data_IF_198298236431
#
_entry.id   IF_198298236431
#
_cell.length_a   1.000
_cell.length_b   1.000
_cell.length_c   1.000
_cell.angle_alpha   90.00
_cell.angle_beta   90.00
_cell.angle_gamma   90.00
#
_symmetry.space_group_name_H-M   'P 1'
#
loop_
_entity.id
_entity.type
_entity.pdbx_description
1 polymer ?
#
# COMPACT_ATOMS: atom_id res chain seq x y z
N UNK A 1 27.71 -5.54 -4.56
CA UNK A 1 26.38 -5.22 -5.80
C UNK A 1 25.17 -6.09 -4.51
N UNK A 2 24.75 -5.72 -3.88
CA UNK A 2 23.63 -6.43 -2.48
C UNK A 2 22.71 -5.15 -2.56
N UNK A 3 22.17 -4.16 -3.23
CA UNK A 3 21.23 -3.15 -2.76
C UNK A 3 19.56 -3.29 -3.48
N UNK A 4 19.85 -3.69 -4.66
CA UNK A 4 18.74 -3.37 -5.50
C UNK A 4 18.02 -5.17 -5.33
N UNK A 5 18.26 -6.05 -4.56
CA UNK A 5 17.26 -7.13 -4.65
C UNK A 5 16.43 -7.37 -3.23
N UNK A 6 17.06 -6.73 -2.31
CA UNK A 6 16.90 -6.21 -1.40
C UNK A 6 15.65 -5.14 -1.22
N UNK A 7 15.85 -4.29 -1.60
CA UNK A 7 14.71 -3.29 -1.72
C UNK A 7 13.55 -3.21 -2.69
N UNK A 8 13.60 -4.31 -3.64
CA UNK A 8 12.66 -4.83 -4.55
C UNK A 8 11.25 -5.71 -3.52
N UNK A 9 12.44 -6.48 -2.50
CA UNK A 9 11.70 -7.80 -2.01
C UNK A 9 11.03 -6.69 -0.79
N UNK A 10 11.56 -5.91 -0.27
CA UNK A 10 10.79 -4.91 0.86
C UNK A 10 10.06 -4.18 0.28
N UNK A 11 9.46 -3.37 -1.21
CA UNK A 11 8.86 -3.09 -1.51
C UNK A 11 7.46 -3.61 -2.28
N UNK A 12 7.68 -5.17 -2.45
CA UNK A 12 6.96 -5.97 -2.46
C UNK A 12 5.95 -6.60 -1.28
N UNK A 13 6.33 -6.71 -0.50
CA UNK A 13 6.03 -6.99 1.20
C UNK A 13 5.22 -5.56 1.80
N UNK A 14 5.59 -4.54 1.64
CA UNK A 14 4.89 -3.20 2.01
C UNK A 14 3.69 -3.37 0.82
N UNK A 15 3.64 -3.61 -0.49
CA UNK A 15 2.35 -3.76 -1.14
C UNK A 15 1.36 -4.66 -0.93
N UNK A 16 2.05 -5.72 -0.30
CA UNK A 16 1.04 -6.76 -0.02
C UNK A 16 0.44 -6.14 1.59
N UNK A 17 1.02 -5.91 2.75
CA UNK A 17 0.37 -4.72 3.80
C UNK A 17 -0.39 -4.01 3.41
N UNK A 18 -0.24 -2.64 2.35
CA UNK A 18 -1.21 -1.78 1.57
C UNK A 18 -2.58 -2.32 1.34
N UNK A 19 -2.00 -3.68 0.59
CA UNK A 19 -3.20 -4.21 0.07
C UNK A 19 -4.50 -4.28 1.35
N UNK A 20 -3.66 -5.06 2.15
CA UNK A 20 -4.76 -5.48 3.03
C UNK A 20 -5.08 -4.48 4.37
N UNK A 21 -4.53 -3.34 4.33
CA UNK A 21 -5.01 -2.01 4.37
C UNK A 21 -6.02 -1.69 3.94
N UNK A 22 -6.23 -1.42 2.75
CA UNK A 22 -7.15 -1.30 1.60
C UNK A 22 -8.55 -1.83 1.84
N UNK A 23 -7.92 -3.04 2.08
CA UNK A 23 -8.84 -4.54 1.86
C UNK A 23 -9.98 -4.35 3.30
N UNK A 24 -9.41 -3.98 4.29
CA UNK A 24 -9.67 -4.15 5.64
C UNK A 24 -10.80 -2.84 6.15
N UNK A 25 -10.30 -1.44 4.96
CA UNK A 25 -10.92 -0.62 4.96
C UNK A 25 -12.20 -0.56 3.94
N UNK A 26 -12.21 -1.70 2.81
CA UNK A 26 -12.88 -1.38 2.08
C UNK A 26 -12.94 -0.81 0.56
N UNK A 27 -11.65 -0.06 0.59
CA UNK A 27 -11.16 1.09 -0.18
C UNK A 27 -10.32 0.62 -1.07
N UNK A 28 -9.92 -0.88 -1.15
CA UNK A 28 -9.28 -1.71 -2.34
C UNK A 28 -10.09 -2.18 -3.32
N UNK A 29 -11.42 -2.63 -2.96
CA UNK A 29 -12.07 -3.36 -3.81
C UNK A 29 -12.75 -2.63 -4.82
N UNK A 30 -13.15 -1.60 -4.59
CA UNK A 30 -14.22 -0.53 -5.63
C UNK A 30 -12.87 -0.09 -6.88
N UNK A 31 -11.86 -0.63 -6.64
CA UNK A 31 -10.58 0.12 -7.59
C UNK A 31 -9.75 -0.77 -8.22
N UNK A 32 -10.16 -1.98 -8.17
CA UNK A 32 -9.06 -2.94 -8.72
C UNK A 32 -10.06 -4.41 -9.34
N UNK A 33 -11.11 -4.65 -8.42
CA UNK A 33 -11.70 -5.65 -9.12
C UNK A 33 -13.74 -5.54 -9.11
N UNK A 34 -14.18 -4.43 -10.19
CA UNK A 34 -14.97 -4.02 -10.17
C UNK A 34 -16.05 -4.71 -10.43
N UNK A 35 -16.01 -5.89 -11.18
CA UNK A 35 -16.48 -7.13 -11.15
C UNK A 35 -16.84 -8.24 -10.39
N UNK A 36 -16.24 -7.82 -9.03
CA UNK A 36 -16.77 -9.01 -7.81
C UNK A 36 -18.07 -9.04 -7.68
N UNK A 37 -18.54 -10.35 -7.37
CA UNK A 37 -19.58 -10.24 -6.32
C UNK A 37 -19.73 -9.99 -5.17
N UNK A 38 -20.57 -9.57 -4.20
CA UNK A 38 -20.74 -8.81 -2.93
C UNK A 38 -19.81 -9.98 -1.89
N UNK A 39 -20.18 -10.73 -2.09
CA UNK A 39 -19.97 -11.84 -1.07
C UNK A 39 -18.29 -12.41 -1.18
N UNK A 40 -17.96 -11.94 -2.08
CA UNK A 40 -15.89 -12.21 -2.31
C UNK A 40 -15.06 -10.83 -1.83
N UNK A 41 -16.05 -9.61 -2.31
CA UNK A 41 -16.04 -8.79 -1.61
C UNK A 41 -15.97 -8.34 0.09
N UNK A 42 -17.14 -9.16 0.56
CA UNK A 42 -17.09 -9.20 1.98
C UNK A 42 -16.23 -10.19 2.29
N UNK A 43 -15.88 -11.46 1.84
CA UNK A 43 -14.76 -12.47 2.34
C UNK A 43 -13.49 -11.74 2.39
N UNK A 44 -12.88 -11.25 1.49
CA UNK A 44 -11.53 -10.14 1.58
C UNK A 44 -11.27 -9.56 2.74
N UNK A 45 -12.44 -8.29 2.66
CA UNK A 45 -12.47 -7.61 3.78
C UNK A 45 -12.38 -8.14 5.06
N UNK A 46 -13.32 -9.07 5.45
CA UNK A 46 -13.34 -9.89 6.75
C UNK A 46 -11.97 -10.97 7.02
N UNK A 47 -11.50 -11.13 6.23
CA UNK A 47 -10.40 -11.75 5.61
C UNK A 47 -9.06 -10.77 6.11
N UNK A 48 -8.54 -9.76 5.47
CA UNK A 48 -8.22 -8.54 6.07
C UNK A 48 -8.09 -8.16 7.42
N UNK A 49 -9.67 -7.91 8.07
CA UNK A 49 -9.50 -7.79 9.29
C UNK A 49 -9.28 -8.93 10.57
N UNK A 50 -9.43 -10.02 9.77
CA UNK A 50 -9.37 -11.10 11.06
C UNK A 50 -7.55 -11.09 11.04
N UNK A 51 -7.03 -10.88 10.02
CA UNK A 51 -4.87 -10.83 9.96
C UNK A 51 -4.93 -10.09 10.88
N UNK A 52 -5.16 -8.46 11.10
CA UNK A 52 -4.77 -7.70 11.75
C UNK A 52 -5.12 -7.76 12.70
N UNK A 53 -6.39 -8.57 13.37
CA UNK A 53 -7.14 -8.39 14.29
C UNK A 53 -6.47 -9.69 15.59
N UNK A 54 -5.92 -10.91 14.88
CA UNK A 54 -5.25 -12.10 15.11
C UNK A 54 -3.87 -11.60 15.22
N UNK A 55 -3.10 -11.14 14.18
CA UNK A 55 -1.68 -11.03 14.01
C UNK A 55 -0.91 -12.08 14.20
N UNK A 56 -1.17 -12.66 13.40
CA UNK A 56 -0.29 -14.47 13.85
C UNK A 56 1.12 -14.57 13.16
N UNK A 57 1.63 -15.32 13.05
CA UNK A 57 3.45 -15.60 12.37
C UNK A 57 3.10 -15.11 11.21
N UNK A 58 2.34 -15.53 9.85
CA UNK A 58 2.10 -15.12 9.12
C UNK A 58 1.68 -13.43 8.85
N UNK A 59 1.44 -12.70 10.04
CA UNK A 59 1.11 -11.25 9.90
C UNK A 59 3.01 -11.14 10.35
N UNK A 60 3.28 -11.17 11.22
CA UNK A 60 4.56 -10.71 11.61
C UNK A 60 5.70 -11.06 10.32
N UNK A 61 5.94 -12.39 9.90
CA UNK A 61 6.71 -12.45 9.05
C UNK A 61 6.72 -11.26 7.71
N UNK A 62 5.61 -11.29 7.34
CA UNK A 62 5.13 -10.60 6.24
C UNK A 62 5.50 -8.55 7.07
N UNK A 63 5.24 -8.55 8.49
CA UNK A 63 6.18 -7.03 8.44
C UNK A 63 7.87 -6.95 8.48
N UNK A 64 8.12 -8.20 9.29
CA UNK A 64 9.38 -8.18 9.23
C UNK A 64 10.15 -8.21 7.32
N UNK A 65 9.44 -8.73 6.78
CA UNK A 65 10.14 -8.70 5.76
C UNK A 65 9.86 -7.71 4.49
N UNK A 66 8.40 -6.89 5.20
CA UNK A 66 8.60 -5.39 4.79
C UNK A 66 8.95 -4.41 5.58
N UNK A 67 10.05 -4.64 6.45
CA UNK A 67 10.89 -3.75 7.13
C UNK A 67 10.17 -2.77 8.10
N UNK A 68 8.61 -3.26 8.44
CA UNK A 68 7.74 -2.79 9.05
C UNK A 68 7.33 -3.07 10.93
N UNK A 69 7.42 -1.76 11.45
CA UNK A 69 7.22 -2.10 13.10
C UNK A 69 5.17 -3.09 13.21
N UNK A 70 5.64 -4.48 13.56
CA UNK A 70 4.29 -5.28 13.58
C UNK A 70 3.13 -4.19 14.01
N UNK A 71 3.25 -3.83 14.95
CA UNK A 71 2.51 -3.80 16.38
C UNK A 71 2.11 -1.87 15.61
N UNK A 72 3.10 -0.75 15.25
CA UNK A 72 1.81 0.05 14.30
C UNK A 72 1.42 -0.53 13.39
N UNK A 73 1.38 -1.58 12.27
CA UNK A 73 0.89 -1.99 11.50
C UNK A 73 -0.83 -2.00 11.94
N UNK A 74 -0.33 -3.27 13.19
CA UNK A 74 -1.35 -3.62 13.74
C UNK A 74 -2.67 -2.52 14.09
N UNK A 75 -2.32 -1.25 14.66
CA UNK A 75 -2.73 -0.51 15.58
C UNK A 75 -3.44 0.35 14.45
N UNK A 76 -2.69 0.56 13.64
CA UNK A 76 -3.41 1.48 12.47
C UNK A 76 -4.66 0.29 11.57
N UNK A 77 -4.04 -0.58 11.58
CA UNK A 77 -5.16 -1.75 10.50
C UNK A 77 -6.45 -1.98 11.12
N UNK A 78 -6.02 -1.88 12.26
CA UNK A 78 -7.31 -1.97 13.34
C UNK A 78 -8.06 -0.93 13.56
N UNK A 79 -7.87 0.39 13.04
CA UNK A 79 -8.47 1.44 13.56
C UNK A 79 -9.31 1.86 11.64
N UNK A 80 -8.57 1.08 10.80
CA UNK A 80 -9.09 1.16 9.44
C UNK A 80 -9.70 0.15 9.38
N UNK A 81 -9.79 -1.18 10.04
CA UNK A 81 -10.98 -2.06 10.44
C UNK A 81 -12.49 -1.96 10.69
N UNK A 82 -12.16 -1.02 11.59
CA UNK A 82 -13.18 -0.10 12.28
C UNK A 82 -13.83 0.90 11.55
N UNK A 83 -13.21 1.61 10.87
CA UNK A 83 -14.10 2.40 9.93
C UNK A 83 -13.67 3.86 10.31
N UNK A 84 -12.14 4.07 11.12
CA UNK A 84 -11.81 5.37 11.34
C UNK A 84 -11.57 6.40 10.32
N UNK A 85 -12.17 7.71 10.25
CA UNK A 85 -12.45 8.39 8.90
C UNK A 85 -10.57 8.82 8.87
N UNK A 86 -10.30 8.86 9.78
CA UNK A 86 -8.99 9.65 9.99
C UNK A 86 -7.97 8.48 9.15
N UNK A 87 -7.79 7.77 9.89
CA UNK A 87 -6.56 6.64 9.59
C UNK A 87 -7.20 5.99 7.72
N UNK A 88 -8.60 6.64 7.47
CA UNK A 88 -9.30 6.14 6.43
C UNK A 88 -7.83 6.84 5.30
N UNK A 89 -8.95 8.42 5.26
CA UNK A 89 -8.44 9.58 4.84
C UNK A 89 -6.44 9.19 4.52
N UNK A 90 -5.79 9.36 5.55
CA UNK A 90 -4.83 9.09 5.82
C UNK A 90 -3.68 7.97 4.83
N UNK A 91 -4.90 7.07 4.76
CA UNK A 91 -3.75 5.93 3.83
C UNK A 91 -4.80 5.68 2.30
N UNK A 92 -5.65 6.62 2.19
CA UNK A 92 -5.58 6.80 1.11
C UNK A 92 -4.55 7.84 0.27
N UNK A 93 -4.26 9.31 1.42
CA UNK A 93 -3.12 9.97 1.35
C UNK A 93 -1.47 9.03 0.62
N UNK A 94 -1.33 7.97 1.17
CA UNK A 94 -0.46 7.48 1.13
C UNK A 94 -0.15 6.18 0.16
N UNK A 95 -1.60 5.88 -0.40
CA UNK A 95 -1.52 5.06 -1.76
C UNK A 95 -1.62 5.89 -3.09
N UNK A 96 -1.72 7.61 -2.78
CA UNK A 96 -1.58 8.35 -3.90
C UNK A 96 0.25 8.18 -3.68
N UNK A 97 0.53 8.66 -2.69
CA UNK A 97 2.24 8.75 -3.04
C UNK A 97 2.86 7.59 -3.52
N UNK A 98 2.56 6.14 -3.30
CA UNK A 98 2.76 4.98 -3.78
C UNK A 98 2.69 5.17 -5.25
N UNK A 99 1.66 5.57 -6.07
CA UNK A 99 1.05 5.32 -6.85
C UNK A 99 1.86 6.87 -8.30
N UNK A 100 1.92 7.96 -7.58
CA UNK A 100 3.70 8.57 -8.06
C UNK A 100 4.72 7.69 -8.72
N UNK A 101 5.17 7.78 -9.58
CA UNK A 101 6.14 7.59 -10.34
C UNK A 101 6.91 8.08 -9.82
N UNK A 102 8.40 7.43 -8.95
CA UNK A 102 9.07 8.53 -7.81
C UNK A 102 10.05 8.90 -9.26
N UNK A 103 10.26 9.87 -9.43
CA UNK A 103 10.66 10.52 -10.86
C UNK A 103 12.75 10.47 -10.81
N UNK A 104 13.16 10.01 -11.47
CA UNK A 104 14.71 10.15 -11.67
C UNK A 104 15.09 8.53 -11.61
N UNK A 105 15.17 7.75 -12.32
CA UNK A 105 16.87 7.57 -12.67
C UNK A 105 17.40 8.07 -14.04
N UNK A 106 17.87 9.03 -13.80
CA UNK A 106 18.84 9.82 -15.17
C UNK A 106 19.66 8.95 -15.38
N UNK A 107 19.91 8.54 -16.87
CA UNK A 107 21.07 7.54 -17.34
C UNK A 107 21.19 7.88 -18.67
N UNK A 108 21.64 9.08 -18.76
CA UNK A 108 22.20 10.17 -20.32
C UNK A 108 20.84 10.70 -21.28
N UNK A 109 21.19 11.84 -21.70
CA UNK A 109 21.08 12.17 -22.76
C UNK A 109 19.86 13.39 -23.04
N UNK A 110 20.59 14.54 -22.86
CA UNK A 110 20.00 16.00 -23.32
C UNK A 110 18.90 16.40 -22.60
N UNK A 111 18.98 17.55 -21.80
CA UNK A 111 17.75 18.53 -21.57
C UNK A 111 18.07 19.49 -22.94
N UNK A 112 16.63 19.34 -24.08
CA UNK A 112 16.72 20.54 -24.99
C UNK A 112 15.69 21.47 -23.78
N UNK A 113 16.57 22.41 -23.49
CA UNK A 113 16.17 23.89 -23.13
C UNK A 113 15.06 24.38 -24.55
N UNK A 114 13.74 24.43 -25.00
CA UNK A 114 13.60 25.19 -25.98
C UNK A 114 12.67 25.74 -25.09
N UNK A 115 12.93 27.42 -24.60
CA UNK A 115 11.99 28.25 -24.16
C UNK A 115 10.62 28.87 -25.10
N UNK A 116 9.64 28.96 -24.36
CA UNK A 116 9.02 30.03 -24.86
C UNK A 116 8.41 31.03 -24.09
N UNK A 117 9.29 32.18 -24.21
CA UNK A 117 8.62 33.49 -23.59
C UNK A 117 6.87 33.93 -24.12
N UNK A 118 6.08 34.65 -23.68
CA UNK A 118 5.20 35.21 -23.93
C UNK A 118 4.56 36.05 -25.10
N UNK A 119 3.72 35.45 -25.28
CA UNK A 119 2.77 37.09 -25.65
C UNK A 119 0.85 36.86 -25.28
#
# INVERSE_FOLDING_TARGET
>A
MHGTFTDDLVRLWRSVVLQALLDAGNLGITSMHPNWPSYRIKMVRDRARKWFKDADQDFLDVCDLANLDPDIIRRFGMKVSRGDAHAKRRLLEFKHYFKKPTGRYNKNGRADNTNFNSD
#
